data_IF_420369166809
#
_entry.id   IF_420369166809
#
_cell.length_a   1.000
_cell.length_b   1.000
_cell.length_c   1.000
_cell.angle_alpha   90.00
_cell.angle_beta   90.00
_cell.angle_gamma   90.00
#
_symmetry.space_group_name_H-M   'P 1'
#
loop_
_entity.id
_entity.type
_entity.pdbx_description
1 polymer ?
#
# COMPACT_ATOMS: atom_id res chain seq x y z
N UNK A 1 19.43 -20.14 25.26
CA UNK A 1 18.10 -19.49 24.94
C UNK A 1 18.69 -18.38 24.28
N UNK A 2 18.83 -19.19 22.17
CA UNK A 2 19.06 -18.20 21.69
C UNK A 2 18.25 -18.45 20.28
N UNK A 3 16.64 -18.90 20.52
CA UNK A 3 15.61 -19.23 19.33
C UNK A 3 15.06 -18.05 19.55
N UNK A 4 14.69 -17.56 20.45
CA UNK A 4 14.08 -16.57 20.96
C UNK A 4 14.47 -15.08 19.75
N UNK A 5 15.35 -14.61 19.95
CA UNK A 5 16.17 -13.50 18.84
C UNK A 5 15.89 -13.90 17.49
N UNK A 6 16.55 -14.91 17.17
CA UNK A 6 16.47 -15.43 15.76
C UNK A 6 15.17 -14.61 15.03
N UNK A 7 13.77 -15.68 15.95
CA UNK A 7 12.35 -15.40 16.08
C UNK A 7 12.17 -13.99 15.59
N UNK A 8 12.28 -13.21 16.41
CA UNK A 8 11.98 -11.93 16.11
C UNK A 8 12.64 -11.14 15.40
N UNK A 9 13.63 -11.52 14.98
CA UNK A 9 14.38 -10.64 13.79
C UNK A 9 13.79 -11.05 12.30
N UNK A 10 13.54 -12.43 12.28
CA UNK A 10 13.01 -12.76 10.85
C UNK A 10 11.35 -12.07 11.08
N UNK A 11 10.57 -12.21 12.36
CA UNK A 11 9.73 -11.45 12.01
C UNK A 11 9.07 -10.31 11.71
N UNK A 12 10.22 -9.50 11.88
CA UNK A 12 10.51 -8.24 11.36
C UNK A 12 10.95 -7.79 10.00
N UNK A 13 11.66 -8.77 9.55
CA UNK A 13 12.25 -8.63 8.32
C UNK A 13 10.79 -8.77 7.26
N UNK A 14 10.14 -10.04 7.89
CA UNK A 14 8.88 -9.94 6.75
C UNK A 14 7.87 -8.66 6.64
N UNK A 15 7.57 -8.34 8.00
CA UNK A 15 6.15 -7.09 7.64
C UNK A 15 7.07 -5.81 6.85
N UNK A 16 8.61 -5.72 6.40
CA UNK A 16 8.96 -4.57 5.97
C UNK A 16 8.78 -5.09 4.78
N UNK A 17 9.20 -6.11 4.02
CA UNK A 17 8.36 -6.98 2.62
C UNK A 17 7.73 -7.05 2.68
N UNK A 18 6.50 -7.50 3.32
CA UNK A 18 4.98 -7.11 3.16
C UNK A 18 4.69 -5.54 3.16
N UNK A 19 4.82 -4.55 3.69
CA UNK A 19 4.58 -3.42 3.66
C UNK A 19 4.87 -2.78 2.56
N UNK A 20 6.00 -3.25 1.46
CA UNK A 20 6.48 -3.14 0.49
C UNK A 20 6.03 -3.53 -0.28
N UNK A 21 5.35 -4.75 -0.68
CA UNK A 21 4.26 -5.38 -1.45
C UNK A 21 2.91 -4.43 -1.42
N UNK A 22 2.16 -4.23 -0.39
CA UNK A 22 1.09 -3.83 -0.46
C UNK A 22 1.57 -2.35 -1.08
N UNK A 23 2.34 -1.57 -0.31
CA UNK A 23 2.57 -0.03 -1.07
C UNK A 23 3.06 0.05 -2.54
N UNK A 24 2.85 -0.60 -3.48
CA UNK A 24 3.06 -0.87 -4.66
C UNK A 24 1.24 -1.32 -5.19
N UNK A 25 0.75 -1.74 -4.69
CA UNK A 25 -0.78 -1.86 -4.73
C UNK A 25 -1.76 -0.99 -4.16
N UNK A 26 -1.44 -0.78 -3.39
CA UNK A 26 -2.08 0.52 -2.68
C UNK A 26 -1.49 2.07 -3.79
N UNK A 27 -0.64 2.00 -4.63
CA UNK A 27 -0.30 2.92 -6.08
C UNK A 27 -0.73 2.59 -6.67
N UNK A 28 -1.52 1.23 -7.01
CA UNK A 28 -2.00 0.91 -7.89
C UNK A 28 -4.01 1.10 -7.84
N UNK A 29 -3.96 1.87 -6.95
CA UNK A 29 -5.86 2.13 -6.45
C UNK A 29 -6.34 0.58 -5.59
N UNK A 30 -5.52 0.01 -5.00
CA UNK A 30 -6.28 -1.03 -4.65
C UNK A 30 -5.87 -0.47 -2.68
N UNK A 31 -7.46 -0.34 -2.58
CA UNK A 31 -7.82 0.13 -0.87
C UNK A 31 -7.61 -0.67 0.13
N UNK A 32 -7.74 -2.19 -0.12
CA UNK A 32 -7.84 -3.30 0.60
C UNK A 32 -6.02 -3.24 1.23
N UNK A 33 -4.95 -3.16 0.26
CA UNK A 33 -3.97 -2.73 0.61
C UNK A 33 -3.56 -1.81 1.28
N UNK A 34 -4.33 -0.83 1.20
CA UNK A 34 -3.98 0.77 1.79
C UNK A 34 -4.61 0.82 3.06
N UNK A 35 -5.61 -0.29 3.65
CA UNK A 35 -5.86 -0.76 5.16
C UNK A 35 -5.25 -1.47 6.11
N UNK A 36 -4.23 -2.39 4.75
CA UNK A 36 -3.37 -3.44 5.61
C UNK A 36 -2.06 -2.37 6.02
N UNK A 37 -1.71 -1.33 5.05
CA UNK A 37 -0.40 -1.10 5.55
C UNK A 37 -1.25 0.20 6.70
N UNK A 38 -2.42 0.75 6.69
CA UNK A 38 -2.85 1.52 7.91
C UNK A 38 -2.49 0.41 9.43
N UNK A 39 -3.13 -0.32 9.35
CA UNK A 39 -3.03 -1.38 10.60
C UNK A 39 -1.53 -2.23 10.68
N UNK A 40 -0.88 -2.43 9.83
CA UNK A 40 0.84 -2.14 10.05
C UNK A 40 1.14 -1.21 10.98
N UNK A 41 1.44 0.31 10.53
CA UNK A 41 0.96 1.91 10.79
C UNK A 41 0.91 1.21 12.61
N UNK A 42 -0.59 1.41 12.69
CA UNK A 42 -0.73 1.16 14.55
C UNK A 42 -0.35 0.20 15.17
N UNK A 43 0.04 -0.57 14.34
CA UNK A 43 0.90 -1.63 15.13
C UNK A 43 2.27 -1.63 15.72
N UNK A 44 3.44 -0.67 14.92
CA UNK A 44 4.79 0.27 14.72
C UNK A 44 5.25 -0.41 13.95
N UNK A 45 4.81 -1.35 13.17
CA UNK A 45 5.44 -2.56 11.81
C UNK A 45 5.88 -1.70 10.87
N UNK A 46 5.09 0.10 10.81
CA UNK A 46 4.88 0.12 9.17
C UNK A 46 5.67 1.91 9.70
N UNK A 47 6.41 3.31 8.84
CA UNK A 47 6.93 4.11 9.52
C UNK A 47 5.67 5.32 8.93
N UNK A 48 5.26 6.18 10.04
CA UNK A 48 4.19 7.11 9.25
C UNK A 48 4.63 7.85 8.01
N UNK A 49 5.66 8.02 7.28
CA UNK A 49 6.00 8.42 5.61
C UNK A 49 5.67 7.31 4.88
N UNK A 50 6.08 5.81 5.24
CA UNK A 50 5.41 4.74 4.49
C UNK A 50 3.84 4.77 4.32
N UNK A 51 2.87 5.51 5.08
CA UNK A 51 1.62 5.07 5.07
C UNK A 51 1.46 6.67 4.42
N UNK A 52 1.70 7.60 4.70
CA UNK A 52 1.75 8.63 4.18
C UNK A 52 1.74 8.67 2.60
N UNK A 53 2.35 7.99 1.89
CA UNK A 53 3.27 7.54 0.63
C UNK A 53 2.43 6.60 0.35
N UNK A 54 2.09 6.02 0.75
CA UNK A 54 0.89 4.85 -0.11
C UNK A 54 -0.44 5.45 -0.04
N UNK A 55 -0.88 6.37 0.72
CA UNK A 55 -2.56 7.23 0.75
C UNK A 55 -2.23 8.19 -0.45
N UNK A 56 -0.85 8.89 -0.98
CA UNK A 56 -0.66 9.77 -1.83
C UNK A 56 -0.42 8.93 -3.44
N UNK A 57 -0.17 7.68 -3.21
CA UNK A 57 -0.13 6.80 -4.28
C UNK A 57 -1.60 6.29 -4.66
N UNK A 58 -2.41 6.27 -3.72
CA UNK A 58 -3.76 5.71 -3.79
C UNK A 58 -4.67 6.63 -4.49
N UNK A 59 -4.15 8.05 -4.13
CA UNK A 59 -4.94 9.40 -4.35
C UNK A 59 -4.68 9.48 -6.05
N UNK A 60 -3.27 8.97 -6.25
CA UNK A 60 -2.98 9.68 -7.87
C UNK A 60 -3.25 8.60 -8.40
N UNK A 61 -3.69 7.28 -8.21
CA UNK A 61 -4.11 5.64 -8.99
C UNK A 61 -5.64 6.34 -9.60
N UNK A 62 -6.24 6.53 -8.30
CA UNK A 62 -8.05 6.48 -7.95
C UNK A 62 -8.04 8.22 -9.07
N UNK A 63 -7.38 9.10 -8.96
CA UNK A 63 -7.63 10.10 -9.88
C UNK A 63 -7.63 10.30 -11.14
N UNK A 64 -5.91 9.04 -11.64
CA UNK A 64 -5.43 8.70 -12.98
C UNK A 64 -6.13 7.42 -13.24
N UNK A 65 -6.93 6.68 -12.50
CA UNK A 65 -7.78 5.50 -13.51
C UNK A 65 -9.49 6.39 -14.15
N UNK A 66 -9.71 8.00 -12.72
CA UNK A 66 -10.99 8.77 -13.55
C UNK A 66 -11.20 9.10 -14.75
N UNK A 67 -9.37 9.25 -15.07
CA UNK A 67 -9.20 10.36 -16.37
C UNK A 67 -9.95 9.76 -17.92
N UNK A 68 -9.10 7.94 -17.82
CA UNK A 68 -9.10 7.36 -18.75
C UNK A 68 -10.57 6.74 -18.86
N UNK A 69 -11.49 6.55 -17.58
CA UNK A 69 -12.63 6.34 -17.53
C UNK A 69 -13.46 7.33 -18.37
N UNK A 70 -13.49 8.62 -17.96
CA UNK A 70 -13.66 9.85 -18.60
C UNK A 70 -13.60 10.19 -20.19
N UNK A 71 -12.31 9.96 -20.52
CA UNK A 71 -12.05 10.01 -21.95
C UNK A 71 -12.20 9.24 -22.92
N UNK A 72 -12.37 7.96 -22.22
CA UNK A 72 -12.72 6.48 -22.74
C UNK A 72 -14.72 6.67 -23.09
N UNK A 73 -15.06 7.12 -22.00
CA UNK A 73 -17.00 7.70 -22.41
C UNK A 73 -16.93 8.81 -22.91
N UNK A 74 -16.41 9.62 -23.43
CA UNK A 74 -16.26 11.00 -24.40
C UNK A 74 -15.97 10.04 -25.57
N UNK A 75 -15.16 9.15 -25.81
CA UNK A 75 -14.68 8.53 -27.28
C UNK A 75 -15.59 7.29 -27.87
N UNK A 76 -16.69 6.87 -26.78
CA UNK A 76 -17.56 5.35 -27.21
C UNK A 76 -18.84 6.27 -27.34
N UNK A 77 -19.53 7.32 -26.82
CA UNK A 77 -20.56 7.91 -27.04
C UNK A 77 -20.73 8.81 -28.26
N UNK A 78 -19.80 8.66 -29.10
CA UNK A 78 -20.07 8.80 -31.02
C UNK A 78 -20.93 7.78 -32.04
#
# INVERSE_FOLDING_TARGET
GGGAYLALLNKNGNYQLAVQHWMISAKMGDEGSLNEIKEMFKKGHASKAQYAEALIGYRDAVEETRIPQREEAKRLGK
#
